data_IF_923454723672
#
_entry.id   IF_923454723672
#
_cell.length_a   1.000
_cell.length_b   1.000
_cell.length_c   1.000
_cell.angle_alpha   90.00
_cell.angle_beta   90.00
_cell.angle_gamma   90.00
#
_symmetry.space_group_name_H-M   'P 1'
#
loop_
_entity.id
_entity.type
_entity.pdbx_description
1 polymer ?
#
# COMPACT_ATOMS: atom_id res chain seq x y z
N UNK A 1 43.43 0.02 6.98
CA UNK A 1 42.41 -1.22 7.32
C UNK A 1 41.47 -0.87 8.40
N UNK A 2 40.28 -0.18 8.24
CA UNK A 2 38.73 -0.11 8.93
C UNK A 2 38.48 0.91 8.35
N UNK A 3 37.27 1.04 7.27
CA UNK A 3 36.13 1.50 7.79
C UNK A 3 34.98 1.44 6.53
N UNK A 4 35.42 0.57 6.17
CA UNK A 4 34.53 -0.44 4.77
C UNK A 4 33.61 -0.98 5.50
N UNK A 5 33.97 -1.75 6.64
CA UNK A 5 32.82 -2.32 8.13
C UNK A 5 31.59 -1.76 8.44
N UNK A 6 31.89 -0.46 8.50
CA UNK A 6 30.54 0.50 9.14
C UNK A 6 29.33 0.73 8.18
N UNK A 7 29.90 0.86 6.59
CA UNK A 7 28.72 1.18 5.78
C UNK A 7 27.80 0.18 5.83
N UNK A 8 28.29 -1.30 5.98
CA UNK A 8 27.08 -2.02 5.49
C UNK A 8 26.45 -2.48 6.95
N UNK A 9 26.68 -2.00 8.12
CA UNK A 9 25.99 -2.13 9.22
C UNK A 9 24.61 -1.33 9.03
N UNK A 10 24.95 -0.78 8.08
CA UNK A 10 23.65 0.80 8.42
C UNK A 10 22.34 0.67 7.55
N UNK A 11 22.48 -0.32 6.53
CA UNK A 11 21.72 -1.22 5.71
C UNK A 11 20.97 -2.54 6.08
N UNK A 12 20.87 -2.69 7.88
CA UNK A 12 20.18 -3.81 8.21
C UNK A 12 19.53 -3.44 9.35
N UNK A 13 19.25 -2.58 9.88
CA UNK A 13 18.32 -2.52 11.13
C UNK A 13 16.74 -1.59 10.75
N UNK A 14 16.27 -2.41 9.26
CA UNK A 14 14.68 -1.98 9.74
C UNK A 14 14.18 -2.24 10.65
N UNK A 15 13.60 -1.23 11.74
CA UNK A 15 13.25 -2.09 12.72
C UNK A 15 11.66 -2.27 12.61
N UNK A 16 11.02 -2.14 11.84
CA UNK A 16 10.12 -2.64 11.50
C UNK A 16 9.84 -3.70 10.40
N UNK A 17 9.53 -4.83 10.82
CA UNK A 17 9.34 -6.00 10.35
C UNK A 17 8.05 -5.93 9.12
N UNK A 18 8.06 -5.95 7.91
CA UNK A 18 6.64 -5.43 6.77
C UNK A 18 7.14 -6.84 5.90
N UNK A 19 5.54 -7.55 5.74
CA UNK A 19 5.05 -8.28 4.70
C UNK A 19 4.36 -7.54 4.30
N UNK A 20 4.26 -8.03 2.63
CA UNK A 20 3.26 -7.26 1.64
C UNK A 20 2.61 -8.66 1.36
N UNK A 21 1.31 -8.28 1.18
CA UNK A 21 0.18 -9.13 0.24
C UNK A 21 -0.54 -8.64 -0.73
N UNK A 22 -0.23 -8.82 -2.39
CA UNK A 22 -1.13 -8.32 -3.06
C UNK A 22 -2.10 -9.27 -4.14
N UNK A 23 -3.10 -9.22 -3.67
CA UNK A 23 -4.33 -10.10 -3.91
C UNK A 23 -5.16 -9.55 -5.10
N UNK A 24 -5.73 -10.04 -6.43
CA UNK A 24 -6.19 -9.29 -7.50
C UNK A 24 -7.10 -10.17 -8.26
N UNK A 25 -8.20 -9.64 -8.35
CA UNK A 25 -9.60 -10.28 -8.55
C UNK A 25 -9.67 -9.66 -10.13
N UNK A 26 -9.83 -10.42 -11.09
CA UNK A 26 -10.33 -9.59 -12.56
C UNK A 26 -11.56 -10.51 -12.75
N UNK A 27 -12.48 -10.04 -12.81
CA UNK A 27 -14.01 -9.86 -13.04
C UNK A 27 -14.98 -9.25 -14.38
N UNK A 28 -14.66 -10.04 -15.35
CA UNK A 28 -15.21 -9.55 -16.36
C UNK A 28 -14.68 -7.97 -16.82
N UNK A 29 -15.19 -6.98 -16.85
CA UNK A 29 -14.17 -5.63 -16.66
C UNK A 29 -13.52 -4.95 -15.72
N UNK A 30 -14.01 -5.43 -14.88
CA UNK A 30 -13.58 -4.88 -13.15
C UNK A 30 -12.20 -5.96 -12.48
N UNK A 31 -11.57 -5.16 -12.23
CA UNK A 31 -10.34 -5.67 -11.49
C UNK A 31 -10.01 -4.97 -9.86
N UNK A 32 -10.21 -5.97 -8.80
CA UNK A 32 -10.45 -5.60 -7.87
C UNK A 32 -9.39 -6.11 -7.01
N UNK A 33 -8.26 -5.16 -6.87
CA UNK A 33 -7.27 -4.83 -5.76
C UNK A 33 -7.10 -5.10 -4.55
N UNK A 34 -6.80 -6.04 -3.77
CA UNK A 34 -6.66 -5.77 -2.18
C UNK A 34 -4.61 -6.07 -1.83
N UNK A 35 -4.89 -5.13 -1.01
CA UNK A 35 -3.18 -4.69 -0.67
C UNK A 35 -3.38 -4.84 0.89
N UNK A 36 -2.65 -5.84 1.29
CA UNK A 36 -2.57 -6.10 2.74
C UNK A 36 -1.04 -6.13 3.16
N UNK A 37 -0.65 -5.08 3.82
CA UNK A 37 0.52 -4.55 4.58
C UNK A 37 0.91 -4.83 6.24
N UNK A 38 1.68 -6.11 6.48
CA UNK A 38 1.96 -6.48 8.06
C UNK A 38 3.07 -5.46 8.67
N UNK A 39 2.59 -4.55 9.53
CA UNK A 39 4.11 -4.24 9.86
C UNK A 39 4.21 -4.58 11.44
N UNK A 40 5.32 -4.59 11.87
CA UNK A 40 5.72 -5.06 13.33
C UNK A 40 6.57 -3.92 13.86
N UNK A 41 6.56 -3.40 14.98
CA UNK A 41 7.06 -2.70 15.90
C UNK A 41 7.83 -3.36 16.73
N UNK A 42 9.19 -3.60 16.51
CA UNK A 42 10.12 -4.30 17.32
C UNK A 42 10.97 -3.24 18.33
N UNK A 43 10.66 -1.87 18.14
CA UNK A 43 11.18 -1.00 19.62
C UNK A 43 10.46 -1.47 20.55
N UNK A 44 11.51 -0.80 21.47
CA UNK A 44 11.02 -0.86 23.20
C UNK A 44 9.65 0.50 23.49
N UNK A 45 9.69 1.07 22.36
CA UNK A 45 8.81 2.75 22.35
C UNK A 45 8.07 2.89 21.28
N UNK A 46 6.50 3.38 21.29
CA UNK A 46 5.72 3.52 20.30
C UNK A 46 6.60 4.13 19.06
N UNK A 47 5.90 3.69 17.68
CA UNK A 47 6.47 4.01 16.67
C UNK A 47 5.58 5.10 15.83
N UNK A 48 5.76 5.69 14.98
CA UNK A 48 4.55 6.29 14.04
C UNK A 48 5.23 5.10 12.49
N UNK A 49 4.21 4.29 12.02
CA UNK A 49 4.48 3.36 11.36
C UNK A 49 3.30 4.14 9.93
N UNK A 50 4.26 4.58 8.76
CA UNK A 50 3.65 4.77 7.39
C UNK A 50 2.70 3.61 6.63
N UNK A 51 2.32 3.74 5.92
CA UNK A 51 1.74 3.29 5.11
C UNK A 51 1.27 3.50 3.76
N UNK A 52 2.05 3.37 2.63
CA UNK A 52 2.22 4.01 1.61
C UNK A 52 2.20 3.54 0.40
N UNK A 53 1.54 3.53 -1.03
CA UNK A 53 1.43 2.70 -1.62
C UNK A 53 0.81 3.68 -2.74
N UNK A 54 1.24 3.28 -4.06
CA UNK A 54 0.82 3.73 -5.31
C UNK A 54 -0.49 3.29 -5.83
N UNK A 55 -1.23 3.37 -6.35
CA UNK A 55 -2.36 2.98 -7.26
C UNK A 55 -2.72 3.75 -8.52
N UNK A 56 -3.29 3.28 -9.60
CA UNK A 56 -3.94 3.73 -10.90
C UNK A 56 -4.53 5.16 -10.45
N UNK A 57 -4.31 6.23 -11.39
CA UNK A 57 -5.64 7.39 -11.00
C UNK A 57 -6.87 7.16 -11.68
N UNK A 58 -7.71 6.02 -12.09
CA UNK A 58 -8.69 5.87 -12.08
C UNK A 58 -9.14 4.83 -11.27
N UNK A 59 -8.08 4.53 -10.63
CA UNK A 59 -8.21 3.56 -9.51
C UNK A 59 -9.93 4.32 -8.44
N UNK A 60 -10.67 3.48 -7.59
CA UNK A 60 -11.58 3.63 -6.83
C UNK A 60 -11.53 3.52 -5.66
N UNK A 61 -11.05 3.66 -4.64
CA UNK A 61 -10.90 3.04 -3.50
C UNK A 61 -12.02 2.51 -2.46
N UNK A 62 -12.08 1.62 -2.69
CA UNK A 62 -13.82 1.07 -1.98
C UNK A 62 -13.79 1.05 -0.65
N UNK A 63 -12.21 0.87 -0.53
CA UNK A 63 -12.38 0.27 1.28
C UNK A 63 -10.65 0.25 1.93
N UNK A 64 -10.63 0.69 3.17
CA UNK A 64 -9.31 1.03 3.73
C UNK A 64 -9.45 0.48 5.12
N UNK A 65 -8.92 -0.23 6.06
CA UNK A 65 -8.49 -0.66 6.89
C UNK A 65 -7.53 -0.98 7.44
N UNK A 66 -7.54 -0.91 9.03
CA UNK A 66 -6.01 -1.21 9.82
C UNK A 66 -6.77 -2.34 10.88
N UNK A 67 -6.01 -2.54 11.60
CA UNK A 67 -5.91 -3.59 12.64
C UNK A 67 -4.61 -3.59 13.42
N UNK A 68 -5.13 -3.11 14.30
CA UNK A 68 -4.23 -3.20 15.69
C UNK A 68 -4.67 -3.76 16.70
N UNK A 69 -3.75 -4.18 17.29
CA UNK A 69 -4.10 -5.62 18.51
C UNK A 69 -5.07 -6.43 18.66
N UNK A 70 -5.93 -6.96 17.37
CA UNK A 70 -7.51 -7.23 17.58
C UNK A 70 -8.28 -6.62 16.96
N UNK A 71 -8.55 -5.03 17.02
CA UNK A 71 -9.13 -3.91 17.01
C UNK A 71 -9.15 -3.81 15.51
N UNK A 72 -10.48 -3.76 14.83
CA UNK A 72 -10.45 -3.26 13.40
C UNK A 72 -10.70 -1.69 13.52
N UNK A 73 -10.49 -0.74 12.14
CA UNK A 73 -10.53 0.55 12.35
C UNK A 73 -10.61 0.65 10.89
N UNK A 74 -11.76 0.85 10.61
CA UNK A 74 -12.86 1.59 9.37
C UNK A 74 -11.51 3.05 8.91
N UNK A 75 -11.26 2.98 7.94
CA UNK A 75 -10.48 4.26 7.21
C UNK A 75 -10.74 5.43 6.54
N UNK A 76 -11.49 6.25 6.61
CA UNK A 76 -12.32 7.29 5.70
C UNK A 76 -11.01 7.56 4.66
N UNK A 77 -11.32 7.50 3.38
CA UNK A 77 -10.51 7.89 2.60
C UNK A 77 -10.89 9.30 1.72
N UNK A 78 -9.95 10.08 1.74
CA UNK A 78 -10.48 11.71 0.83
C UNK A 78 -8.91 11.95 -0.01
N UNK A 79 -9.77 12.47 -0.89
CA UNK A 79 -8.45 13.45 -2.10
C UNK A 79 -7.91 14.63 -1.30
N UNK A 80 -6.77 14.75 -1.54
CA UNK A 80 -6.02 15.75 -0.77
C UNK A 80 -6.60 16.85 -0.46
N UNK A 81 -6.76 17.26 -1.61
CA UNK A 81 -7.75 18.90 -2.18
C UNK A 81 -8.83 18.82 -0.87
N UNK A 82 -9.14 17.52 -0.85
CA UNK A 82 -10.73 17.80 0.14
C UNK A 82 -10.42 17.53 1.68
N UNK A 83 -9.19 16.99 1.62
CA UNK A 83 -8.98 15.87 2.85
C UNK A 83 -8.15 16.88 4.26
N UNK A 84 -6.75 17.94 3.76
CA UNK A 84 -5.96 17.67 4.58
C UNK A 84 -6.53 18.60 5.98
N UNK A 85 -7.32 19.64 6.13
CA UNK A 85 -7.92 19.79 7.48
C UNK A 85 -8.38 18.67 7.83
N UNK A 86 -9.91 17.98 7.51
CA UNK A 86 -10.45 16.59 8.03
C UNK A 86 -9.01 15.83 8.43
N UNK A 87 -7.93 15.35 7.77
CA UNK A 87 -7.15 14.55 7.87
C UNK A 87 -6.61 14.81 9.20
N UNK A 88 -6.28 15.85 9.56
CA UNK A 88 -5.34 16.35 10.88
C UNK A 88 -6.48 16.71 11.83
N UNK A 89 -7.56 16.86 12.00
CA UNK A 89 -8.87 16.86 12.92
C UNK A 89 -9.08 15.36 13.10
N UNK A 90 -9.25 14.31 11.91
CA UNK A 90 -9.30 12.61 12.44
C UNK A 90 -8.44 12.13 13.02
N UNK A 91 -6.85 12.69 12.78
CA UNK A 91 -5.68 12.06 13.58
C UNK A 91 -5.72 13.16 14.43
N UNK A 92 -5.92 14.03 15.23
CA UNK A 92 -5.90 14.72 16.11
C UNK A 92 -7.11 14.26 17.16
N UNK A 93 -8.46 13.72 16.71
CA UNK A 93 -8.84 12.80 17.64
C UNK A 93 -8.87 11.27 17.81
N UNK A 94 -7.55 11.24 17.15
CA UNK A 94 -7.08 9.60 17.37
C UNK A 94 -7.99 8.40 16.33
N UNK A 95 -8.34 9.30 15.32
CA UNK A 95 -9.16 8.08 14.15
C UNK A 95 -8.07 7.69 12.90
N UNK A 96 -8.75 7.23 12.48
CA UNK A 96 -8.08 6.53 11.35
C UNK A 96 -8.24 7.48 10.37
N UNK A 97 -7.16 8.01 9.33
CA UNK A 97 -7.45 8.74 7.92
C UNK A 97 -5.96 8.29 6.94
N UNK A 98 -6.87 8.29 5.66
CA UNK A 98 -6.18 8.22 4.33
C UNK A 98 -5.95 8.98 3.43
N UNK A 99 -5.41 9.45 3.33
CA UNK A 99 -5.07 10.69 1.87
C UNK A 99 -4.44 10.22 0.60
N UNK A 100 -5.22 11.13 -0.21
CA UNK A 100 -4.49 10.36 -1.57
C UNK A 100 -4.31 11.78 -2.40
N UNK A 101 -2.99 11.52 -3.06
CA UNK A 101 -2.52 12.23 -3.47
C UNK A 101 -2.09 12.14 -5.09
N UNK A 102 -2.39 12.98 -6.06
CA UNK A 102 -1.67 12.75 -7.67
C UNK A 102 -0.07 12.80 -7.63
N UNK A 103 0.15 11.69 -8.16
CA UNK A 103 1.95 11.39 -8.61
C UNK A 103 1.66 11.49 -10.00
N UNK A 104 2.43 12.23 -10.69
CA UNK A 104 2.08 12.38 -12.51
C UNK A 104 0.90 11.98 -12.86
N UNK A 105 0.92 11.12 -14.35
CA UNK A 105 -0.41 11.67 -15.00
C UNK A 105 -1.09 9.98 -14.69
N UNK A 106 -1.08 9.05 -14.65
CA UNK A 106 -1.26 7.91 -14.36
C UNK A 106 -1.48 7.27 -13.19
N UNK A 107 -0.93 7.90 -11.96
CA UNK A 107 -0.85 7.51 -10.86
C UNK A 107 -1.24 8.43 -9.73
N UNK A 108 -1.73 7.61 -8.72
CA UNK A 108 -2.10 8.39 -7.19
C UNK A 108 -1.14 7.46 -6.14
N UNK A 109 -0.52 8.43 -4.87
CA UNK A 109 -0.23 7.65 -3.88
C UNK A 109 -1.14 7.70 -2.82
N UNK A 110 -1.60 6.76 -1.96
CA UNK A 110 -2.26 6.75 -0.76
C UNK A 110 -1.17 6.94 0.50
N UNK A 111 -1.65 7.52 1.34
CA UNK A 111 -0.51 7.62 2.27
C UNK A 111 -1.32 7.88 3.94
N UNK A 112 -1.10 6.95 4.61
CA UNK A 112 -1.29 7.08 5.91
C UNK A 112 -0.75 6.63 7.10
N UNK A 113 -1.08 7.13 8.53
CA UNK A 113 0.08 7.06 9.43
C UNK A 113 -0.56 6.86 10.83
N UNK A 114 -0.13 5.36 11.66
CA UNK A 114 -0.32 5.47 12.88
C UNK A 114 0.19 4.88 13.93
N UNK A 115 0.31 5.42 15.29
CA UNK A 115 1.14 5.46 16.29
C UNK A 115 1.09 4.11 16.64
N UNK A 116 1.97 2.78 16.75
CA UNK A 116 2.07 1.64 16.90
C UNK A 116 2.57 1.35 18.54
N UNK A 117 2.34 0.90 19.53
CA UNK A 117 2.99 0.68 20.49
C UNK A 117 4.36 -0.09 20.74
N UNK A 118 5.10 -0.36 21.66
CA UNK A 118 6.28 -0.80 21.95
C UNK A 118 5.49 -2.70 21.55
N UNK A 119 6.78 -3.26 20.66
CA UNK A 119 6.40 -4.58 20.71
C UNK A 119 4.87 -5.13 20.17
N UNK A 120 4.03 -4.22 19.11
CA UNK A 120 2.62 -4.32 18.85
C UNK A 120 2.87 -4.44 16.81
N UNK A 121 1.75 -4.51 16.51
CA UNK A 121 1.81 -4.85 15.08
C UNK A 121 0.17 -3.91 14.65
N UNK A 122 0.52 -4.12 13.35
CA UNK A 122 -0.82 -2.82 12.76
C UNK A 122 -0.64 -4.02 11.54
N UNK A 123 -1.63 -4.09 10.53
CA UNK A 123 -1.98 -4.56 9.19
C UNK A 123 -3.07 -3.36 8.58
N UNK A 124 -2.78 -3.23 7.28
CA UNK A 124 -3.53 -2.03 6.88
C UNK A 124 -3.86 -2.95 5.42
N UNK A 125 -5.24 -3.19 5.48
CA UNK A 125 -5.70 -3.35 3.73
C UNK A 125 -6.58 -2.21 3.29
N UNK A 126 -5.61 -1.86 2.07
CA UNK A 126 -6.47 -1.18 1.10
C UNK A 126 -7.42 -1.97 -0.22
N UNK A 127 -8.60 -1.80 0.25
CA UNK A 127 -9.04 -2.27 -1.50
C UNK A 127 -9.29 -0.90 -2.73
N UNK A 128 -8.73 -1.25 -3.50
CA UNK A 128 -9.35 -0.37 -4.77
C UNK A 128 -9.80 -1.28 -6.21
N UNK A 129 -10.34 -0.43 -6.95
CA UNK A 129 -11.20 -1.14 -7.91
C UNK A 129 -10.72 -0.20 -9.20
N UNK A 130 -10.16 -1.02 -10.54
CA UNK A 130 -10.70 -0.36 -11.91
C UNK A 130 -10.98 -0.86 -12.95
N UNK A 131 -11.07 0.34 -13.82
CA UNK A 131 -12.08 -0.55 -14.79
C UNK A 131 -10.89 -0.45 -15.92
N UNK A 132 -10.74 -1.62 -16.19
CA UNK A 132 -10.19 -2.30 -17.54
C UNK A 132 -10.24 -1.79 -18.68
N UNK A 133 -9.46 -1.32 -19.51
CA UNK A 133 -9.20 -0.46 -20.49
C UNK A 133 -8.97 -1.66 -21.66
N UNK A 134 -9.88 -1.51 -23.03
CA UNK A 134 -9.32 -2.70 -23.90
C UNK A 134 -8.89 -2.00 -24.95
N UNK A 135 -7.65 -2.51 -25.27
CA UNK A 135 -6.64 -2.17 -26.64
C UNK A 135 -6.25 -3.45 -27.12
N UNK A 136 -6.72 -2.93 -27.76
CA UNK A 136 -6.55 -3.87 -29.57
C UNK A 136 -7.06 -4.94 -29.17
N UNK A 137 -8.57 -4.83 -28.72
CA UNK A 137 -9.43 -5.91 -28.63
C UNK A 137 -9.51 -7.11 -27.36
N UNK A 138 -8.23 -6.38 -26.43
CA UNK A 138 -8.04 -7.38 -25.07
C UNK A 138 -7.95 -6.37 -24.25
N UNK A 139 -8.44 -6.81 -22.74
CA UNK A 139 -8.22 -6.18 -21.72
C UNK A 139 -6.79 -6.15 -21.12
N UNK A 140 -6.14 -4.94 -20.79
CA UNK A 140 -5.24 -4.74 -19.93
C UNK A 140 -5.14 -4.93 -18.75
N UNK A 141 -4.10 -5.15 -17.46
CA UNK A 141 -4.25 -4.56 -16.20
C UNK A 141 -3.00 -4.33 -16.27
N UNK A 142 -2.62 -3.04 -15.31
CA UNK A 142 -1.32 -2.99 -15.49
C UNK A 142 -0.92 -2.67 -13.40
N UNK A 143 -0.42 -3.51 -13.15
CA UNK A 143 -0.68 -4.03 -11.58
C UNK A 143 0.66 -2.92 -11.27
N UNK A 144 0.05 -1.72 -10.42
CA UNK A 144 1.34 -1.37 -9.53
C UNK A 144 1.43 -1.15 -8.33
N UNK A 145 2.31 -2.16 -7.76
CA UNK A 145 2.38 -2.06 -6.57
C UNK A 145 3.87 -2.19 -5.63
N UNK A 146 4.54 -0.58 -5.62
CA UNK A 146 5.39 -0.29 -5.36
C UNK A 146 5.30 0.03 -3.28
N UNK A 147 5.62 -0.68 -2.78
CA UNK A 147 6.31 -0.62 -1.58
C UNK A 147 7.28 0.60 -1.69
N UNK A 148 6.87 1.70 -0.39
CA UNK A 148 7.85 2.38 -0.53
C UNK A 148 8.70 2.03 1.00
N UNK A 149 8.80 1.18 1.68
CA UNK A 149 9.43 0.72 2.81
C UNK A 149 9.68 -1.04 2.31
N UNK A 150 11.31 -1.08 3.14
CA UNK A 150 11.61 -2.43 3.13
C UNK A 150 10.69 -3.80 3.13
N UNK A 151 10.50 -4.31 2.64
CA UNK A 151 9.94 -5.41 2.56
C UNK A 151 10.21 -6.73 2.56
N UNK A 152 10.66 -7.64 3.72
CA UNK A 152 11.08 -9.02 4.04
C UNK A 152 10.37 -9.81 3.19
N UNK A 153 8.91 -9.81 3.28
CA UNK A 153 8.26 -10.82 2.24
C UNK A 153 7.22 -10.13 1.53
N UNK A 154 7.40 -10.79 0.12
CA UNK A 154 6.20 -10.16 -1.04
C UNK A 154 5.77 -11.55 -1.68
N UNK A 155 4.21 -11.34 -1.48
CA UNK A 155 2.95 -11.99 -2.48
C UNK A 155 2.64 -11.55 -3.07
N UNK A 156 2.30 -12.05 -4.28
CA UNK A 156 1.50 -11.14 -5.08
C UNK A 156 0.43 -12.76 -5.59
N UNK A 157 -0.52 -12.82 -5.69
CA UNK A 157 -1.85 -13.88 -5.93
C UNK A 157 -2.79 -13.21 -7.56
N UNK A 158 -2.57 -13.21 -8.50
CA UNK A 158 -3.82 -12.98 -9.76
C UNK A 158 -4.71 -13.99 -9.51
N UNK A 159 -6.18 -13.86 -9.73
CA UNK A 159 -7.29 -15.06 -9.91
C UNK A 159 -8.12 -14.04 -10.89
N UNK A 160 -8.80 -14.69 -12.23
CA UNK A 160 -9.62 -14.09 -13.08
C UNK A 160 -10.83 -15.26 -12.90
N UNK A 161 -12.15 -14.49 -13.39
CA UNK A 161 -13.28 -14.88 -12.84
C UNK A 161 -13.98 -14.62 -14.18
N UNK A 162 -14.27 -15.55 -15.56
CA UNK A 162 -14.95 -15.09 -16.20
C UNK A 162 -14.51 -15.89 -17.83
N UNK A 163 -15.20 -15.45 -19.16
CA UNK A 163 -14.69 -15.97 -20.32
C UNK A 163 -14.44 -14.91 -21.12
N UNK A 164 -12.88 -14.41 -21.49
CA UNK A 164 -12.51 -13.18 -22.02
C UNK A 164 -11.17 -13.20 -20.93
N UNK A 165 -10.32 -13.59 -22.24
CA UNK A 165 -8.85 -13.47 -21.67
C UNK A 165 -8.39 -11.62 -21.57
N UNK A 166 -8.05 -11.93 -20.35
CA UNK A 166 -7.54 -10.63 -19.36
C UNK A 166 -6.06 -10.98 -19.80
N UNK A 167 -4.92 -9.69 -20.65
CA UNK A 167 -3.69 -9.86 -21.02
C UNK A 167 -3.40 -9.26 -19.49
N UNK A 168 -2.40 -9.88 -18.58
CA UNK A 168 -1.87 -9.77 -17.10
C UNK A 168 -0.90 -8.72 -17.70
N UNK A 169 -0.55 -7.96 -17.42
CA UNK A 169 0.85 -6.93 -18.11
C UNK A 169 1.49 -6.36 -16.66
N UNK A 170 1.60 -7.69 -15.70
CA UNK A 170 2.57 -7.34 -14.48
C UNK A 170 3.88 -6.68 -14.33
N UNK A 171 3.68 -5.18 -13.97
CA UNK A 171 4.86 -4.33 -14.40
C UNK A 171 4.98 -3.90 -12.82
N UNK A 172 6.05 -4.99 -12.38
CA UNK A 172 6.99 -5.03 -11.24
C UNK A 172 7.97 -3.83 -11.06
N UNK A 173 7.15 -2.25 -10.95
CA UNK A 173 8.19 -1.38 -10.61
C UNK A 173 8.68 -2.05 -9.56
N UNK A 174 9.91 -2.33 -9.27
CA UNK A 174 11.00 -2.24 -7.97
C UNK A 174 11.74 -1.37 -8.16
N UNK A 175 11.43 0.07 -8.21
CA UNK A 175 12.44 1.32 -8.18
C UNK A 175 13.65 0.83 -7.34
N UNK A 176 14.35 0.73 -7.65
CA UNK A 176 15.82 0.93 -6.95
C UNK A 176 15.69 1.89 -5.71
N UNK A 177 15.92 1.17 -4.65
CA UNK A 177 16.38 1.69 -3.09
C UNK A 177 17.94 2.11 -3.66
N UNK A 178 18.21 3.28 -4.76
CA UNK A 178 19.56 3.59 -4.90
C UNK A 178 19.63 4.72 -4.25
N UNK A 179 20.29 4.83 -2.57
CA UNK A 179 20.89 5.53 -2.06
C UNK A 179 21.83 5.11 -1.03
#
# INVERSE_FOLDING_TARGET
FSNSQNTLRRLSITHHKQNLKCKIIVTSRYATTVITSRVANRMDESKEIEFHVQIPKNAFISKFRMFIDGQVYDGVVKAKEQAQQQYTEAVSRGESAGLVSSVGRTLEEFKTSVTVAAHKKVTFELTYEELMKRTHGKYELQIHAQPTQPVINTHFGVSTVGRGIAVLKMCLLLLHFSH
#
